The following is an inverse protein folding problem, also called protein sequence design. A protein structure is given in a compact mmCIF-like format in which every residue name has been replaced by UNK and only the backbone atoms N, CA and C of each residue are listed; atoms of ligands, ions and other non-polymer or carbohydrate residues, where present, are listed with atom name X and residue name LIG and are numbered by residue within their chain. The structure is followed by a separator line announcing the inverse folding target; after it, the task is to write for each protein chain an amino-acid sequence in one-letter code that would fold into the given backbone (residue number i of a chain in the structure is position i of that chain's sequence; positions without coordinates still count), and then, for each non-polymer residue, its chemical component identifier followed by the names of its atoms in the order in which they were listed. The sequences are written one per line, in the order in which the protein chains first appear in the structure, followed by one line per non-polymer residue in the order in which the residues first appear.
data_IF_978470335674
#
_entry.id   IF_978470335674
#
_cell.length_a   1.000
_cell.length_b   1.000
_cell.length_c   1.000
_cell.angle_alpha   90.00
_cell.angle_beta   90.00
_cell.angle_gamma   90.00
#
_symmetry.space_group_name_H-M   'P 1'
#
loop_
_entity.id
_entity.type
_entity.pdbx_description
1 polymer ?
#
# COMPACT_ATOMS: atom_id res chain seq x y z
N UNK A 1 12.21 13.78 -5.90
CA UNK A 1 12.48 12.64 -5.23
C UNK A 1 11.98 11.26 -6.41
N UNK A 2 12.24 10.46 -6.69
CA UNK A 2 11.44 9.60 -7.53
C UNK A 2 11.86 8.11 -6.57
N UNK A 3 10.38 7.24 -6.51
CA UNK A 3 10.18 6.41 -5.79
C UNK A 3 9.24 5.54 -6.27
N UNK A 4 9.42 4.03 -6.15
CA UNK A 4 8.43 3.06 -7.14
C UNK A 4 8.12 2.28 -5.81
N UNK A 5 6.93 2.06 -6.04
CA UNK A 5 5.59 1.07 -4.89
C UNK A 5 5.44 -0.02 -5.65
N UNK A 6 5.03 -1.43 -5.14
CA UNK A 6 3.99 -2.35 -5.85
C UNK A 6 3.04 -2.06 -4.93
N UNK A 7 1.86 -2.41 -6.14
CA UNK A 7 0.67 -2.27 -5.16
C UNK A 7 0.10 -3.84 -4.71
N UNK A 8 -1.05 -4.03 -4.64
CA UNK A 8 -1.51 -5.52 -3.81
C UNK A 8 -2.87 -4.86 -5.48
N UNK A 9 -3.27 -6.10 -5.78
CA UNK A 9 -4.42 -5.97 -6.58
C UNK A 9 -5.48 -5.44 -5.90
N UNK A 10 -6.01 -5.25 -5.20
CA UNK A 10 -7.45 -4.55 -4.29
C UNK A 10 -6.30 -3.00 -4.42
N UNK A 11 -5.53 -2.79 -4.62
CA UNK A 11 -4.97 -1.52 -3.58
C UNK A 11 -4.77 -1.25 -5.59
N UNK A 12 -4.35 -1.58 -6.35
CA UNK A 12 -4.22 -1.23 -7.81
C UNK A 12 -5.56 -1.45 -8.30
N UNK A 13 -6.33 -2.12 -8.19
CA UNK A 13 -7.95 -2.00 -8.74
C UNK A 13 -8.34 -0.50 -8.50
N UNK A 14 -8.67 -0.34 -7.28
CA UNK A 14 -8.62 1.19 -6.48
C UNK A 14 -8.50 2.60 -6.80
N UNK A 15 -6.72 2.51 -7.51
CA UNK A 15 -5.84 3.25 -8.02
C UNK A 15 -6.71 3.34 -9.30
N UNK A 16 -7.16 2.03 -10.11
CA UNK A 16 -7.79 2.36 -11.40
C UNK A 16 -8.81 2.43 -11.41
N UNK A 17 -9.77 2.78 -10.27
CA UNK A 17 -10.65 3.23 -10.60
C UNK A 17 -11.45 4.46 -10.23
N UNK A 18 -10.01 5.11 -9.43
CA UNK A 18 -9.87 6.65 -8.71
C UNK A 18 -9.12 7.68 -10.08
N UNK A 19 -8.85 7.05 -10.80
CA UNK A 19 -8.57 7.53 -12.18
C UNK A 19 -9.29 7.39 -13.35
N UNK A 20 -10.20 6.58 -13.02
CA UNK A 20 -11.60 6.97 -14.24
C UNK A 20 -12.26 7.90 -13.56
N UNK A 21 -12.21 7.92 -12.43
CA UNK A 21 -13.30 8.92 -12.09
C UNK A 21 -12.50 10.72 -11.88
N UNK A 22 -11.75 10.92 -12.04
CA UNK A 22 -10.68 11.97 -12.25
C UNK A 22 -10.46 12.35 -13.49
N UNK A 23 -10.52 11.12 -14.16
CA UNK A 23 -9.76 11.57 -15.60
C UNK A 23 -8.36 11.70 -15.95
N UNK A 24 -7.90 11.66 -14.30
CA UNK A 24 -6.27 12.46 -14.55
C UNK A 24 -5.31 11.31 -14.62
N UNK A 25 -3.79 11.72 -15.16
CA UNK A 25 -3.27 10.65 -15.59
C UNK A 25 -2.73 9.70 -14.04
N UNK A 26 -2.44 8.67 -14.13
CA UNK A 26 -2.10 8.13 -12.59
C UNK A 26 -1.08 8.59 -12.09
N UNK A 27 -0.14 9.06 -12.32
CA UNK A 27 0.92 10.04 -11.48
C UNK A 27 0.42 10.85 -10.55
N UNK A 28 -0.27 11.88 -11.41
CA UNK A 28 -1.05 12.70 -10.76
C UNK A 28 -2.23 12.02 -9.61
N UNK A 29 -2.68 10.99 -9.77
CA UNK A 29 -3.77 10.60 -8.81
C UNK A 29 -2.97 10.28 -7.43
N UNK A 30 -1.96 9.62 -7.86
CA UNK A 30 -1.12 9.26 -6.94
C UNK A 30 -0.47 9.78 -6.05
N UNK A 31 0.33 11.27 -6.75
CA UNK A 31 0.94 12.27 -6.09
C UNK A 31 -0.31 12.79 -4.97
N UNK A 32 -1.08 13.18 -5.55
CA UNK A 32 -2.10 13.50 -4.74
C UNK A 32 -2.94 12.60 -3.93
N UNK A 33 -2.96 11.39 -3.87
CA UNK A 33 -3.13 10.18 -2.75
C UNK A 33 -2.29 10.59 -2.09
N UNK A 34 -0.95 10.40 -2.21
CA UNK A 34 0.00 10.52 -1.12
C UNK A 34 0.10 11.94 -0.38
N UNK A 35 0.03 12.94 -1.08
CA UNK A 35 -0.52 14.23 -0.20
C UNK A 35 -1.41 14.46 0.45
N UNK A 36 -2.39 13.29 0.29
CA UNK A 36 -3.59 13.81 1.16
C UNK A 36 -3.43 12.52 2.54
N UNK A 37 -2.65 11.50 2.34
CA UNK A 37 -2.67 9.98 2.88
C UNK A 37 -1.19 10.66 3.71
N UNK A 38 -0.08 11.09 3.95
CA UNK A 38 0.89 11.22 4.52
C UNK A 38 0.86 12.13 6.31
N UNK A 39 -0.08 13.24 6.00
CA UNK A 39 -0.26 13.83 7.11
C UNK A 39 -1.30 13.29 7.63
N UNK A 40 -2.12 12.32 7.09
CA UNK A 40 -3.15 11.09 8.28
C UNK A 40 -2.18 10.31 8.95
N UNK A 41 -1.33 9.91 7.93
CA UNK A 41 -0.34 8.96 8.92
C UNK A 41 0.67 9.56 10.27
N UNK A 42 0.98 10.70 9.80
CA UNK A 42 2.29 11.59 10.69
C UNK A 42 1.20 11.72 11.78
N UNK A 43 -0.17 11.73 11.55
CA UNK A 43 -1.43 12.12 12.73
C UNK A 43 -1.52 11.01 13.55
N UNK A 44 -1.28 9.82 13.33
CA UNK A 44 -1.97 8.27 13.30
C UNK A 44 -0.39 8.31 14.33
N UNK A 45 1.12 8.66 13.88
CA UNK A 45 2.27 8.05 14.73
C UNK A 45 2.30 9.00 16.12
N UNK A 46 1.50 10.02 16.08
CA UNK A 46 1.37 10.41 17.48
C UNK A 46 0.40 9.88 18.62
N UNK A 47 -0.09 8.75 18.17
CA UNK A 47 -0.86 8.25 18.95
C UNK A 47 -0.43 6.75 19.06
N UNK A 48 -0.85 6.06 20.50
CA UNK A 48 -0.41 4.40 20.09
C UNK A 48 -1.25 3.64 18.79
N UNK A 49 -0.24 2.91 18.04
CA UNK A 49 -0.91 2.48 16.99
C UNK A 49 -1.24 1.04 17.44
N UNK A 50 -2.47 0.19 16.34
CA UNK A 50 -2.23 -1.14 16.59
C UNK A 50 -1.53 -2.09 16.66
N UNK A 51 -1.10 -2.67 16.91
CA UNK A 51 -0.17 -3.86 16.71
C UNK A 51 -1.16 -5.03 15.09
N UNK A 52 -0.01 -4.86 14.23
CA UNK A 52 -0.04 -5.21 13.04
C UNK A 52 -0.70 -3.84 12.11
N UNK A 53 -0.18 -2.98 12.47
CA UNK A 53 -0.97 -1.76 12.18
C UNK A 53 -0.93 -1.63 10.04
N UNK A 54 0.37 -1.62 10.13
CA UNK A 54 1.22 -1.70 9.04
C UNK A 54 1.13 -2.81 7.97
N UNK A 55 0.32 -4.45 8.46
CA UNK A 55 0.67 -5.66 8.28
C UNK A 55 0.45 -5.40 6.79
N UNK A 56 -0.66 -4.49 6.40
CA UNK A 56 -1.54 -5.30 4.99
C UNK A 56 -0.26 -4.28 4.12
N UNK A 57 0.40 -3.11 4.47
CA UNK A 57 1.23 -2.33 3.58
C UNK A 57 2.37 -3.26 3.45
N UNK A 58 3.24 -4.28 4.59
CA UNK A 58 4.09 -5.25 4.12
C UNK A 58 3.55 -6.39 2.80
N UNK A 59 2.19 -6.43 2.39
CA UNK A 59 2.18 -7.65 1.62
C UNK A 59 1.02 -6.74 0.85
N UNK A 60 1.93 -6.15 -0.37
CA UNK A 60 1.76 -5.48 -1.83
C UNK A 60 1.05 -6.62 -2.65
N UNK A 61 1.67 -7.93 -2.21
CA UNK A 61 0.67 -8.95 -3.43
C UNK A 61 0.20 -9.99 -2.30
N UNK A 62 -1.27 -10.40 -2.29
CA UNK A 62 -1.98 -10.83 -1.53
C UNK A 62 -1.76 -12.49 -1.88
N UNK A 63 -1.71 -12.69 -3.42
CA UNK A 63 -1.25 -13.75 -4.06
C UNK A 63 -0.18 -14.70 -3.41
N UNK A 64 0.84 -12.96 -3.81
CA UNK A 64 2.42 -13.64 -3.31
C UNK A 64 2.70 -14.35 -2.14
N UNK A 65 1.94 -13.55 -1.23
CA UNK A 65 1.75 -13.53 0.18
C UNK A 65 1.45 -14.67 0.55
N UNK A 66 0.51 -15.09 -0.24
CA UNK A 66 -0.18 -16.55 0.19
C UNK A 66 0.71 -17.86 -0.06
N UNK A 67 1.39 -17.41 -0.93
CA UNK A 67 2.26 -18.82 -1.76
C UNK A 67 3.44 -18.92 -0.97
N UNK A 68 3.95 -17.88 -0.15
CA UNK A 68 5.22 -17.29 0.29
C UNK A 68 4.63 -18.08 1.84
N UNK A 69 3.92 -17.85 2.45
CA UNK A 69 3.20 -18.66 3.47
C UNK A 69 3.45 -20.27 2.92
N UNK A 70 2.72 -20.44 2.36
CA UNK A 70 2.48 -21.87 2.20
C UNK A 70 4.13 -22.54 1.79
N UNK A 71 4.89 -21.85 1.13
CA UNK A 71 6.17 -22.44 0.65
C UNK A 71 6.97 -22.31 1.71
N UNK A 72 6.92 -20.80 2.54
CA UNK A 72 7.80 -20.98 3.56
C UNK A 72 8.02 -21.09 5.23
N UNK A 73 6.18 -20.49 4.70
CA UNK A 73 5.81 -20.38 5.68
C UNK A 73 6.41 -19.55 7.26
N UNK A 74 6.83 -18.75 6.59
CA UNK A 74 7.72 -17.70 7.09
C UNK A 74 7.58 -16.39 6.97
N UNK A 75 7.77 -16.28 7.36
CA UNK A 75 7.25 -15.01 7.92
C UNK A 75 7.62 -14.11 6.82
N UNK A 76 7.21 -13.34 6.83
CA UNK A 76 7.30 -12.63 5.92
C UNK A 76 8.43 -11.37 6.21
N UNK A 77 8.51 -11.18 5.32
CA UNK A 77 9.00 -10.27 6.36
C UNK A 77 8.95 -9.01 5.06
N UNK A 78 9.36 -8.16 5.02
CA UNK A 78 9.09 -7.08 4.28
C UNK A 78 9.07 -7.03 3.42
N UNK A 79 9.57 -6.63 2.57
CA UNK A 79 10.13 -6.16 1.95
C UNK A 79 10.35 -6.10 1.25
N UNK A 80 10.75 -6.03 0.97
CA UNK A 80 10.84 -6.08 0.19
C UNK A 80 10.83 -5.71 -0.22
#
# INVERSE_FOLDING_TARGET
MRTTVELDKETGNELTHVVGLTREKQAVVLRQAIRLGLPLLANRMQAPRPEGYFADAYKPNPERQLLEKAMLNVQQRPER
#
